data_IF_337355816742
#
_entry.id   IF_337355816742
#
_cell.length_a   1.000
_cell.length_b   1.000
_cell.length_c   1.000
_cell.angle_alpha   90.00
_cell.angle_beta   90.00
_cell.angle_gamma   90.00
#
_symmetry.space_group_name_H-M   'P 1'
#
loop_
_entity.id
_entity.type
_entity.pdbx_description
1 polymer ?
#
# COMPACT_ATOMS: atom_id res chain seq x y z
N UNK A 1 -52.40 3.19 0.21
CA UNK A 1 -51.15 3.91 0.26
C UNK A 1 -50.55 3.78 1.75
N UNK A 2 -49.41 2.89 1.11
CA UNK A 2 -48.17 2.30 2.53
C UNK A 2 -47.36 2.31 1.95
N UNK A 3 -45.93 2.74 2.37
CA UNK A 3 -44.87 3.81 1.76
C UNK A 3 -43.90 2.08 1.40
N UNK A 4 -43.11 2.58 -0.27
CA UNK A 4 -42.47 1.95 -0.18
C UNK A 4 -40.97 2.30 0.24
N UNK A 5 -40.46 1.04 0.91
CA UNK A 5 -39.06 1.18 1.65
C UNK A 5 -38.22 0.88 0.35
N UNK A 6 -37.28 2.11 0.13
CA UNK A 6 -36.04 1.84 -0.75
C UNK A 6 -35.11 1.39 0.13
N UNK A 7 -34.68 0.05 -0.69
CA UNK A 7 -33.06 0.11 0.67
C UNK A 7 -31.62 0.93 0.09
N UNK A 8 -31.47 1.32 1.38
CA UNK A 8 -30.29 2.47 0.64
C UNK A 8 -28.99 2.33 0.50
N UNK A 9 -28.47 2.22 -0.84
CA UNK A 9 -27.53 2.27 -1.10
C UNK A 9 -26.11 2.11 -0.15
N UNK A 10 -25.96 0.97 0.71
CA UNK A 10 -24.41 0.47 1.24
C UNK A 10 -23.48 0.67 0.12
N UNK A 11 -22.90 2.03 -0.11
CA UNK A 11 -21.52 1.57 -0.53
C UNK A 11 -21.04 3.20 0.17
N UNK A 12 -20.67 3.87 1.66
CA UNK A 12 -19.82 4.16 2.00
C UNK A 12 -19.53 3.79 3.47
N UNK A 13 -18.97 2.93 3.63
CA UNK A 13 -18.08 2.54 4.81
C UNK A 13 -16.94 2.33 5.02
N UNK A 14 -15.87 1.88 3.58
CA UNK A 14 -14.70 0.83 3.86
C UNK A 14 -13.46 1.88 3.57
N UNK A 15 -13.58 3.57 3.35
CA UNK A 15 -12.21 4.52 3.33
C UNK A 15 -12.74 5.06 4.31
N UNK A 16 -13.80 5.25 5.23
CA UNK A 16 -13.25 5.75 6.85
C UNK A 16 -12.79 5.61 8.23
N UNK A 17 -11.70 4.34 8.14
CA UNK A 17 -11.44 3.16 8.78
C UNK A 17 -10.04 3.67 8.45
N UNK A 18 -9.66 3.88 7.66
CA UNK A 18 -7.53 3.95 7.35
C UNK A 18 -7.32 5.11 7.42
N UNK A 19 -6.26 4.52 8.36
CA UNK A 19 -4.86 5.32 9.04
C UNK A 19 -5.03 6.85 7.92
N UNK A 20 -4.92 8.42 8.33
CA UNK A 20 -4.10 9.17 7.15
C UNK A 20 -2.94 8.85 6.54
N UNK A 21 -2.09 8.28 7.25
CA UNK A 21 -0.60 8.10 6.17
C UNK A 21 -1.06 6.82 4.79
N UNK A 22 -2.32 6.08 5.41
CA UNK A 22 -2.20 5.08 4.46
C UNK A 22 -3.39 5.68 3.27
N UNK A 23 -4.17 6.95 3.52
CA UNK A 23 -4.62 7.31 2.61
C UNK A 23 -4.02 8.03 1.67
N UNK A 24 -2.89 9.04 2.09
CA UNK A 24 -1.77 9.35 1.72
C UNK A 24 -1.15 8.87 0.41
N UNK A 25 -0.63 7.57 1.37
CA UNK A 25 -0.10 6.50 -0.24
C UNK A 25 -1.24 6.29 -0.85
N UNK A 26 -1.96 5.85 -0.93
CA UNK A 26 -3.54 5.69 -2.02
C UNK A 26 -3.59 6.38 -2.67
N UNK A 27 -3.48 7.82 -2.16
CA UNK A 27 -3.95 9.04 -3.29
C UNK A 27 -2.75 9.39 -4.28
N UNK A 28 -1.53 9.31 -3.56
CA UNK A 28 -0.38 10.01 -4.04
C UNK A 28 0.19 9.29 -5.13
N UNK A 29 -0.07 8.00 -4.40
CA UNK A 29 1.30 6.52 -5.56
C UNK A 29 1.22 7.17 -7.10
N UNK A 30 2.03 6.71 -7.86
CA UNK A 30 2.29 6.53 -9.21
C UNK A 30 0.65 5.55 -9.75
N UNK A 31 -0.18 6.10 -10.99
CA UNK A 31 -0.67 5.42 -11.86
C UNK A 31 -0.28 4.56 -12.31
N UNK A 32 -0.64 3.60 -12.59
CA UNK A 32 -0.26 2.19 -13.93
C UNK A 32 0.43 2.48 -14.97
N UNK A 33 -0.28 3.38 -15.58
CA UNK A 33 0.45 4.32 -16.65
C UNK A 33 1.78 5.34 -16.31
N UNK A 34 1.85 6.09 -15.66
CA UNK A 34 3.34 6.14 -14.90
C UNK A 34 4.16 5.61 -14.91
N UNK A 35 4.12 4.44 -13.57
CA UNK A 35 5.16 2.97 -13.19
C UNK A 35 5.42 2.38 -15.05
N UNK A 36 4.60 1.94 -15.89
CA UNK A 36 5.01 1.63 -16.95
C UNK A 36 5.56 2.90 -18.16
N UNK A 37 5.13 3.49 -18.24
CA UNK A 37 6.16 4.84 -18.95
C UNK A 37 7.49 4.48 -18.04
N UNK A 38 7.80 4.88 -17.08
CA UNK A 38 8.55 5.17 -15.84
C UNK A 38 9.73 4.34 -16.12
N UNK A 39 9.14 2.53 -16.23
CA UNK A 39 9.77 1.05 -16.38
C UNK A 39 10.64 1.46 -17.81
N UNK A 40 9.92 2.02 -19.18
CA UNK A 40 9.80 2.18 -20.36
C UNK A 40 11.70 2.84 -20.48
N UNK A 41 11.16 4.25 -19.51
CA UNK A 41 12.47 5.13 -19.85
C UNK A 41 13.53 4.74 -19.19
N UNK A 42 13.55 3.66 -17.61
CA UNK A 42 14.94 3.25 -17.08
C UNK A 42 15.09 1.97 -17.50
N UNK A 43 14.89 1.39 -18.61
CA UNK A 43 15.07 0.68 -19.52
C UNK A 43 14.90 -0.88 -18.46
N UNK A 44 14.06 -0.95 -17.48
CA UNK A 44 13.78 -1.72 -16.68
C UNK A 44 12.48 -2.76 -16.99
N UNK A 45 12.04 -4.18 -16.55
CA UNK A 45 10.80 -4.44 -16.88
C UNK A 45 9.48 -3.93 -16.66
N UNK A 46 8.29 -3.80 -16.93
CA UNK A 46 7.48 -3.65 -16.79
C UNK A 46 7.15 -3.72 -15.37
N UNK A 47 6.96 -3.17 -14.32
CA UNK A 47 6.02 -4.08 -12.69
C UNK A 47 4.59 -5.24 -13.20
N UNK A 48 5.21 -5.86 -12.37
CA UNK A 48 4.01 -6.97 -11.95
C UNK A 48 2.15 -5.94 -11.66
N UNK A 49 1.53 -6.79 -11.93
CA UNK A 49 0.42 -6.14 -11.56
C UNK A 49 0.53 -5.50 -10.35
N UNK A 50 -0.63 -5.00 -10.14
CA UNK A 50 -1.14 -4.51 -8.48
C UNK A 50 -1.26 -5.62 -7.40
N UNK A 51 -2.35 -6.65 -7.84
CA UNK A 51 -2.26 -7.28 -7.13
C UNK A 51 -1.28 -8.32 -6.68
N UNK A 52 -0.17 -8.40 -8.02
CA UNK A 52 0.97 -9.79 -7.69
C UNK A 52 1.69 -9.23 -6.74
N UNK A 53 1.97 -7.83 -6.61
CA UNK A 53 2.22 -7.10 -5.81
C UNK A 53 2.00 -6.93 -4.14
N UNK A 54 1.02 -6.71 -4.18
CA UNK A 54 -0.04 -6.69 -2.92
C UNK A 54 0.25 -8.05 -2.47
N UNK A 55 0.06 -9.14 -2.94
CA UNK A 55 -0.03 -10.51 -2.51
C UNK A 55 1.60 -11.06 -2.17
N UNK A 56 2.23 -10.51 -2.92
CA UNK A 56 3.86 -10.43 -2.31
C UNK A 56 4.03 -9.92 -1.29
N UNK A 57 3.86 -8.69 -1.09
CA UNK A 57 3.59 -7.70 -0.09
C UNK A 57 3.25 -8.43 1.53
N UNK A 58 1.97 -9.25 1.24
CA UNK A 58 1.35 -9.78 2.13
C UNK A 58 2.35 -11.03 2.53
N UNK A 59 2.08 -11.61 1.48
CA UNK A 59 2.79 -13.09 1.54
C UNK A 59 4.28 -12.50 2.50
N UNK A 60 5.28 -11.95 1.93
CA UNK A 60 6.55 -12.06 2.68
C UNK A 60 6.01 -11.30 4.03
N UNK A 61 5.40 -10.29 4.19
CA UNK A 61 5.47 -9.75 5.83
C UNK A 61 4.43 -10.95 6.50
N UNK A 62 3.52 -11.58 6.26
CA UNK A 62 3.73 -12.92 6.55
C UNK A 62 4.37 -13.94 7.12
N UNK A 63 5.56 -14.12 6.22
CA UNK A 63 6.55 -15.15 5.94
C UNK A 63 7.48 -14.66 7.98
N UNK A 64 7.74 -13.19 7.62
CA UNK A 64 8.50 -12.72 8.30
C UNK A 64 8.09 -12.62 9.82
N UNK A 65 7.39 -12.01 9.79
CA UNK A 65 6.36 -11.62 11.36
C UNK A 65 6.50 -12.63 11.94
N UNK A 66 7.03 -13.05 12.72
CA UNK A 66 7.22 -14.54 13.52
C UNK A 66 6.01 -14.65 14.70
N UNK A 67 6.27 -15.36 15.84
CA UNK A 67 5.05 -16.21 16.52
C UNK A 67 4.25 -14.52 17.52
N UNK A 68 3.08 -14.11 17.07
CA UNK A 68 2.40 -13.50 17.73
C UNK A 68 2.09 -13.19 18.91
N UNK A 69 2.60 -11.96 20.02
CA UNK A 69 2.12 -12.14 21.23
C UNK A 69 0.62 -12.70 21.32
N UNK A 70 -0.19 -12.96 22.48
CA UNK A 70 -1.34 -13.46 22.56
C UNK A 70 -1.95 -12.59 23.04
N UNK A 71 -1.85 -11.64 24.01
CA UNK A 71 -1.94 -10.07 25.13
C UNK A 71 -2.50 -9.76 23.69
N UNK A 72 -3.69 -9.20 23.46
CA UNK A 72 -4.13 -8.20 22.43
C UNK A 72 -3.38 -6.72 21.83
N UNK A 73 -3.07 -5.87 23.67
CA UNK A 73 -2.06 -4.64 22.98
C UNK A 73 -0.70 -4.84 22.87
N UNK A 74 -0.29 -5.94 23.32
CA UNK A 74 1.04 -6.82 22.79
C UNK A 74 1.68 -6.86 21.41
N UNK A 75 0.69 -7.60 20.89
CA UNK A 75 0.20 -8.00 19.65
C UNK A 75 0.29 -6.92 18.45
N UNK A 76 -0.62 -5.98 18.59
CA UNK A 76 -0.44 -4.48 18.02
C UNK A 76 0.47 -3.84 18.72
N UNK A 77 1.04 -3.61 19.19
CA UNK A 77 2.55 -3.12 19.66
C UNK A 77 3.70 -3.59 18.61
N UNK A 78 4.18 -5.18 18.44
CA UNK A 78 4.14 -5.72 18.10
C UNK A 78 4.21 -5.56 16.02
N UNK A 79 3.27 -5.14 15.75
CA UNK A 79 2.96 -5.29 14.75
C UNK A 79 3.00 -4.43 14.16
N UNK A 80 2.72 -2.97 14.67
CA UNK A 80 3.20 -1.81 14.71
C UNK A 80 4.80 -1.52 14.35
N UNK A 81 5.35 -1.96 15.67
CA UNK A 81 6.78 -2.00 15.12
C UNK A 81 7.19 -2.51 14.16
N UNK A 82 6.85 -3.63 13.62
CA UNK A 82 7.47 -4.36 12.18
C UNK A 82 7.02 -3.59 11.18
N UNK A 83 5.59 -2.73 10.65
CA UNK A 83 5.45 -2.29 10.29
C UNK A 83 5.84 -1.08 9.83
N UNK A 84 5.86 -0.21 11.02
CA UNK A 84 6.24 0.99 11.31
C UNK A 84 7.90 1.44 9.98
N UNK A 85 8.51 0.43 9.79
CA UNK A 85 10.09 0.83 8.68
C UNK A 85 9.15 0.74 7.36
N UNK A 86 8.29 -0.52 7.29
CA UNK A 86 8.09 0.17 5.66
C UNK A 86 7.00 0.96 5.25
N UNK A 87 6.11 1.49 5.90
CA UNK A 87 5.17 2.86 6.01
C UNK A 87 6.11 3.84 5.92
N UNK A 88 7.51 4.44 6.72
CA UNK A 88 8.47 5.18 6.37
C UNK A 88 9.02 5.25 4.93
N UNK A 89 9.43 4.01 4.78
CA UNK A 89 9.84 3.79 3.46
C UNK A 89 9.17 4.46 2.59
N UNK A 90 7.91 4.18 2.50
CA UNK A 90 6.98 4.27 1.64
C UNK A 90 6.80 6.06 1.35
N UNK A 91 6.42 6.44 2.61
CA UNK A 91 6.15 7.66 2.67
C UNK A 91 7.73 8.61 2.42
N UNK A 92 9.13 8.33 2.87
CA UNK A 92 10.10 8.98 2.33
C UNK A 92 10.14 8.71 0.64
N UNK A 93 9.54 7.88 0.04
CA UNK A 93 10.05 7.53 -1.54
C UNK A 93 8.62 8.63 -2.06
N UNK A 94 7.55 8.81 -1.47
CA UNK A 94 6.97 9.35 -2.26
C UNK A 94 6.84 10.89 -1.85
N UNK A 95 7.20 11.40 -0.77
CA UNK A 95 7.68 12.83 -0.85
C UNK A 95 9.02 13.17 -1.25
N UNK A 96 10.17 12.19 -1.89
CA UNK A 96 11.17 12.66 -3.14
C UNK A 96 10.39 12.30 -4.18
N UNK A 97 9.07 11.89 -4.54
CA UNK A 97 8.88 12.26 -5.96
C UNK A 97 8.32 13.18 -6.37
N UNK A 98 9.88 13.01 -8.14
CA UNK A 98 9.91 14.08 -8.91
C UNK A 98 8.69 14.84 -9.17
N UNK A 99 8.32 16.28 -9.09
CA UNK A 99 7.30 17.24 -9.71
C UNK A 99 6.74 16.94 -10.81
N UNK A 100 7.78 16.48 -11.47
CA UNK A 100 7.31 16.29 -13.49
C UNK A 100 7.25 14.82 -13.42
N UNK A 101 6.07 14.21 -13.07
CA UNK A 101 6.09 12.71 -13.65
C UNK A 101 5.97 12.40 -14.92
N UNK A 102 6.76 12.12 -15.91
CA UNK A 102 7.12 11.90 -17.49
C UNK A 102 8.49 13.05 -17.70
N UNK A 103 9.58 13.01 -17.13
CA UNK A 103 11.03 13.34 -17.76
C UNK A 103 11.93 12.43 -18.03
N UNK A 104 12.39 12.54 -19.23
CA UNK A 104 13.32 11.48 -19.86
C UNK A 104 14.54 11.10 -18.80
N UNK A 105 14.64 11.78 -17.77
CA UNK A 105 15.33 11.38 -16.67
C UNK A 105 15.33 9.74 -16.31
N UNK A 106 16.62 8.76 -16.37
CA UNK A 106 16.61 7.83 -15.98
C UNK A 106 16.10 7.51 -14.12
N UNK A 107 16.57 8.21 -13.61
CA UNK A 107 16.88 8.22 -12.52
C UNK A 107 15.73 8.80 -11.39
N UNK A 108 14.96 9.74 -12.09
CA UNK A 108 13.96 10.51 -11.81
C UNK A 108 12.20 9.07 -12.21
N UNK A 109 12.50 8.32 -13.44
CA UNK A 109 11.76 7.13 -13.78
C UNK A 109 11.95 5.73 -12.67
N UNK A 110 13.13 5.58 -12.17
CA UNK A 110 13.63 4.49 -11.48
C UNK A 110 13.05 4.98 -10.36
N UNK A 111 13.17 6.25 -9.68
CA UNK A 111 11.94 6.45 -8.34
C UNK A 111 10.92 6.06 -8.37
N UNK A 112 10.18 6.64 -9.63
CA UNK A 112 8.71 6.69 -9.67
C UNK A 112 8.41 5.10 -9.91
N UNK A 113 9.24 4.48 -10.54
CA UNK A 113 8.69 2.43 -10.45
C UNK A 113 8.86 1.89 -9.37
N UNK A 114 10.29 2.54 -8.22
CA UNK A 114 10.27 2.48 -6.79
C UNK A 114 9.21 2.55 -5.65
N UNK A 115 8.91 3.61 -5.91
CA UNK A 115 7.62 4.47 -5.28
C UNK A 115 6.69 3.73 -5.90
N UNK A 116 6.03 2.99 -6.67
CA UNK A 116 4.75 2.68 -7.15
C UNK A 116 4.93 1.00 -6.55
N UNK A 117 5.98 0.61 -6.85
CA UNK A 117 6.21 -0.87 -6.24
C UNK A 117 6.10 -1.23 -4.73
N UNK A 118 6.44 -0.04 -4.25
CA UNK A 118 7.04 -0.07 -2.43
C UNK A 118 5.58 0.30 -2.07
N UNK A 119 4.66 1.12 -2.60
CA UNK A 119 3.41 1.28 -1.55
C UNK A 119 2.39 -0.15 -2.04
N UNK A 120 2.03 -0.47 -3.61
CA UNK A 120 1.70 -1.36 -3.35
C UNK A 120 2.24 -2.77 -2.47
N UNK A 121 3.27 -3.03 -2.31
CA UNK A 121 3.79 -3.68 -1.55
C UNK A 121 3.61 -3.28 0.33
N UNK A 122 3.58 -2.11 0.10
CA UNK A 122 3.42 -1.47 1.87
C UNK A 122 1.94 -2.12 2.06
N UNK A 123 1.13 -2.36 0.96
CA UNK A 123 -0.49 -1.77 1.30
C UNK A 123 -0.74 -3.47 1.80
N UNK A 124 -0.05 -4.20 1.14
CA UNK A 124 -0.38 -6.20 1.39
C UNK A 124 0.49 -6.10 2.51
N UNK A 125 1.65 -5.47 3.11
CA UNK A 125 2.18 -5.76 4.28
C UNK A 125 1.12 -5.17 4.98
N UNK A 126 0.34 -4.42 5.22
CA UNK A 126 -0.19 -4.06 5.78
C UNK A 126 -1.47 -4.34 6.48
N UNK A 127 -2.39 -5.42 5.12
CA UNK A 127 -2.89 -6.33 5.09
C UNK A 127 -3.00 -7.48 6.09
N UNK A 128 -1.66 -7.99 5.90
CA UNK A 128 -1.21 -9.27 6.80
C UNK A 128 -1.16 -8.40 8.07
N UNK A 129 -0.57 -7.38 8.28
CA UNK A 129 -0.65 -7.11 9.59
C UNK A 129 -2.12 -7.26 10.51
N UNK A 130 -2.91 -6.22 9.66
CA UNK A 130 -4.52 -6.22 10.25
C UNK A 130 -4.99 -7.71 10.53
N UNK A 131 -4.80 -8.79 9.06
CA UNK A 131 -5.36 -10.05 9.36
C UNK A 131 -4.74 -10.55 10.86
N UNK A 132 -3.23 -10.41 11.46
CA UNK A 132 -2.34 -10.97 12.15
C UNK A 132 -3.05 -10.51 13.67
N UNK A 133 -3.53 -8.73 13.41
CA UNK A 133 -4.29 -8.24 14.82
C UNK A 133 -5.60 -9.22 15.18
N UNK A 134 -6.44 -8.80 14.08
CA UNK A 134 -7.68 -9.30 14.56
C UNK A 134 -8.23 -11.03 14.29
N UNK A 135 -6.59 -11.69 14.34
CA UNK A 135 -6.50 -13.19 14.60
C UNK A 135 -7.15 -13.65 16.14
N UNK A 136 -8.09 -13.91 16.16
CA UNK A 136 -8.28 -15.04 17.73
C UNK A 136 -7.01 -15.01 18.57
#
# INVERSE_FOLDING_TARGET
MTPRITPQSHTCSAQSDLHPLVLTLIRDCPSRAEALRAAHTAQQPPPNQEDVIFKSGYTIFSATFGTSPSAHNARGHALEAAFRPLLAQALDLLETLPSVRGSDDRDAAQHILRTYVTIHWTLGARAAAMARYNAP
#
